data_IF_289611744078
#
_entry.id   IF_289611744078
#
_cell.length_a   1.000
_cell.length_b   1.000
_cell.length_c   1.000
_cell.angle_alpha   90.00
_cell.angle_beta   90.00
_cell.angle_gamma   90.00
#
_symmetry.space_group_name_H-M   'P 1'
#
loop_
_entity.id
_entity.type
_entity.pdbx_description
1 polymer ?
#
# COMPACT_ATOMS: atom_id res chain seq x y z
N UNK A 1 -16.00 -17.60 20.40
CA UNK A 1 -16.87 -16.19 19.71
C UNK A 1 -16.30 -16.26 18.34
N UNK A 2 -15.54 -16.16 18.01
CA UNK A 2 -15.24 -16.01 16.04
C UNK A 2 -15.10 -17.05 15.38
N UNK A 3 -14.98 -18.27 16.33
CA UNK A 3 -15.33 -19.79 15.90
C UNK A 3 -16.42 -20.07 15.53
N UNK A 4 -17.64 -19.46 16.55
CA UNK A 4 -19.55 -19.34 16.46
C UNK A 4 -19.24 -18.68 14.94
N UNK A 5 -19.10 -17.23 15.14
CA UNK A 5 -19.30 -16.71 13.77
C UNK A 5 -18.14 -17.02 12.54
N UNK A 6 -17.62 -17.91 12.73
CA UNK A 6 -17.09 -18.47 11.31
C UNK A 6 -18.01 -19.59 11.06
N UNK A 7 -18.90 -20.64 11.83
CA UNK A 7 -19.56 -21.33 11.51
C UNK A 7 -20.87 -20.43 10.94
N UNK A 8 -21.35 -19.91 11.81
CA UNK A 8 -22.86 -19.12 11.25
C UNK A 8 -22.24 -18.67 9.86
N UNK A 9 -21.29 -18.05 9.31
CA UNK A 9 -20.91 -18.12 8.03
C UNK A 9 -20.75 -18.91 7.12
N UNK A 10 -20.44 -19.58 7.73
CA UNK A 10 -20.39 -21.02 6.64
C UNK A 10 -21.04 -21.85 6.56
N UNK A 11 -22.10 -22.03 7.66
CA UNK A 11 -23.43 -22.46 7.37
C UNK A 11 -24.49 -21.58 6.69
N UNK A 12 -24.43 -20.51 6.52
CA UNK A 12 -25.43 -20.03 5.46
C UNK A 12 -26.52 -18.32 6.81
N UNK A 13 -25.95 -19.08 7.88
CA UNK A 13 -26.94 -18.58 9.23
C UNK A 13 -26.72 -16.79 8.79
N UNK A 14 -25.93 -17.08 8.73
CA UNK A 14 -25.24 -14.77 8.70
C UNK A 14 -24.57 -14.91 7.70
N UNK A 15 -24.21 -13.92 6.83
CA UNK A 15 -23.16 -13.27 5.85
C UNK A 15 -21.78 -12.53 6.64
N UNK A 16 -20.89 -12.70 5.63
CA UNK A 16 -19.30 -12.56 6.34
C UNK A 16 -20.08 -10.61 6.86
N UNK A 17 -20.62 -10.07 5.61
CA UNK A 17 -20.61 -8.53 5.81
C UNK A 17 -21.45 -8.22 6.83
N UNK A 18 -22.76 -8.89 7.34
CA UNK A 18 -23.83 -8.95 8.34
C UNK A 18 -22.88 -9.10 9.69
N UNK A 19 -21.88 -10.03 9.58
CA UNK A 19 -21.46 -10.46 10.67
C UNK A 19 -20.14 -9.05 11.50
N UNK A 20 -19.46 -8.68 10.04
CA UNK A 20 -18.52 -7.48 10.32
C UNK A 20 -19.50 -6.42 11.13
N UNK A 21 -20.82 -6.06 10.22
CA UNK A 21 -21.30 -4.71 10.86
C UNK A 21 -21.34 -4.97 12.08
N UNK A 22 -21.78 -6.16 12.65
CA UNK A 22 -22.77 -6.15 14.16
C UNK A 22 -21.08 -6.31 15.12
N UNK A 23 -20.23 -6.90 14.46
CA UNK A 23 -18.97 -7.58 15.56
C UNK A 23 -18.06 -7.33 15.54
N UNK A 24 -17.41 -6.22 14.49
CA UNK A 24 -16.00 -5.62 14.03
C UNK A 24 -15.87 -4.48 14.53
N UNK A 25 -15.00 -4.20 15.37
CA UNK A 25 -14.18 -2.98 16.25
C UNK A 25 -13.81 -2.38 15.13
N UNK A 26 -12.88 -2.69 13.89
CA UNK A 26 -12.17 -1.53 13.22
C UNK A 26 -13.66 -0.63 12.68
N UNK A 27 -13.92 0.53 12.73
CA UNK A 27 -14.78 1.31 12.34
C UNK A 27 -14.98 1.80 10.87
N UNK A 28 -13.60 1.65 10.23
CA UNK A 28 -13.40 1.76 9.35
C UNK A 28 -13.71 0.80 8.26
N UNK A 29 -13.57 0.00 8.26
CA UNK A 29 -14.07 -1.69 7.69
C UNK A 29 -15.84 -1.99 7.81
N UNK A 30 -16.13 -1.87 9.56
CA UNK A 30 -17.09 -2.61 9.69
C UNK A 30 -18.69 -1.91 9.03
N UNK A 31 -18.14 -0.61 9.18
CA UNK A 31 -19.59 -0.46 8.52
C UNK A 31 -19.95 -0.32 6.64
N UNK A 32 -18.59 -0.20 6.02
CA UNK A 32 -18.56 -1.43 4.84
C UNK A 32 -18.84 -3.13 4.72
N UNK A 33 -19.30 -3.61 6.10
CA UNK A 33 -19.87 -4.92 5.76
C UNK A 33 -18.19 -5.94 6.33
N UNK A 34 -16.71 -5.22 7.25
CA UNK A 34 -15.61 -5.98 7.15
C UNK A 34 -14.37 -5.57 5.48
N UNK A 35 -14.94 -4.75 4.63
CA UNK A 35 -14.42 -4.38 2.79
C UNK A 35 -13.43 -3.54 3.35
N UNK A 36 -12.22 -4.15 3.09
CA UNK A 36 -10.44 -3.16 3.53
C UNK A 36 -10.25 -2.93 1.85
N UNK A 37 -10.80 -3.25 0.86
CA UNK A 37 -10.78 -2.77 -0.26
C UNK A 37 -9.69 -3.59 -1.24
N UNK A 38 -8.68 -2.55 -2.18
CA UNK A 38 -7.54 -3.62 -2.52
C UNK A 38 -6.40 -2.42 -2.30
N UNK A 39 -6.05 -3.44 -1.11
CA UNK A 39 -4.40 -3.06 -0.45
C UNK A 39 -3.65 -4.16 -0.79
N UNK A 40 -1.99 -3.63 -0.37
CA UNK A 40 -0.97 -4.68 -0.86
C UNK A 40 -0.96 -5.05 0.86
N UNK A 41 -0.33 -6.22 0.48
CA UNK A 41 -0.07 -7.60 1.81
C UNK A 41 0.38 -6.71 2.73
N UNK A 42 1.86 -5.94 2.13
CA UNK A 42 2.88 -5.22 3.29
C UNK A 42 1.88 -4.33 4.46
N UNK A 43 0.82 -3.77 3.77
CA UNK A 43 0.35 -2.64 4.66
C UNK A 43 -0.26 -3.28 5.89
N UNK A 44 -0.60 -4.53 5.90
CA UNK A 44 -1.04 -5.41 6.98
C UNK A 44 -0.21 -6.13 8.02
N UNK A 45 -0.71 -6.19 9.14
CA UNK A 45 -0.02 -7.00 10.54
C UNK A 45 0.92 -8.24 10.21
N UNK A 46 1.80 -8.55 10.36
CA UNK A 46 2.79 -10.29 9.43
C UNK A 46 1.51 -11.50 10.13
N UNK A 47 1.18 -11.47 10.87
CA UNK A 47 0.06 -12.71 11.16
C UNK A 47 -1.14 -12.47 10.28
N UNK A 48 -1.80 -11.13 10.16
CA UNK A 48 -2.64 -11.44 9.04
C UNK A 48 -2.81 -11.41 7.79
N UNK A 49 -0.97 -10.71 7.33
CA UNK A 49 -0.40 -11.41 6.34
C UNK A 49 -0.51 -12.67 5.81
N UNK A 50 0.28 -13.36 6.76
CA UNK A 50 0.90 -14.64 6.87
C UNK A 50 -0.62 -15.45 7.20
N UNK A 51 -1.78 -15.28 7.28
CA UNK A 51 -2.82 -15.55 7.26
C UNK A 51 -3.66 -15.54 5.67
N UNK A 52 -3.22 -14.37 5.11
CA UNK A 52 -3.95 -13.80 3.67
C UNK A 52 -3.71 -14.76 2.94
N UNK A 53 -1.77 -15.07 2.90
CA UNK A 53 -1.25 -16.08 2.16
C UNK A 53 -1.65 -17.38 1.97
N UNK A 54 -2.10 -17.99 3.02
CA UNK A 54 -2.44 -19.10 3.01
C UNK A 54 -4.17 -19.42 2.27
N UNK A 55 -4.75 -18.51 2.71
CA UNK A 55 -6.11 -18.54 1.63
C UNK A 55 -6.35 -18.26 0.39
N UNK A 56 -7.02 -19.50 -0.44
CA UNK A 56 -7.93 -19.33 -1.56
C UNK A 56 -8.64 -18.12 -1.64
N UNK A 57 -9.50 -17.88 -2.90
CA UNK A 57 -10.16 -17.24 -3.38
C UNK A 57 -12.03 -17.42 -3.00
N UNK A 58 -12.29 -16.39 -1.88
CA UNK A 58 -13.67 -16.67 -1.19
C UNK A 58 -13.57 -17.71 -0.04
N UNK A 59 -12.11 -17.61 0.83
CA UNK A 59 -11.94 -18.72 1.67
C UNK A 59 -11.89 -17.82 3.02
N UNK A 60 -12.66 -18.19 4.14
CA UNK A 60 -11.96 -17.67 4.94
C UNK A 60 -11.26 -18.15 6.19
N UNK A 61 -10.52 -17.34 7.27
CA UNK A 61 -9.76 -18.40 7.51
C UNK A 61 -10.03 -18.63 9.03
N UNK A 62 -9.12 -19.55 9.67
CA UNK A 62 -9.42 -19.42 11.17
C UNK A 62 -9.45 -18.13 12.07
N UNK A 63 -9.86 -18.14 13.33
CA UNK A 63 -9.29 -16.65 13.90
C UNK A 63 -7.72 -16.22 13.67
N UNK A 64 -7.95 -14.96 13.87
CA UNK A 64 -6.03 -15.22 13.45
C UNK A 64 -5.81 -13.81 14.82
N UNK A 65 -4.86 -14.14 15.30
CA UNK A 65 -4.22 -13.01 16.49
C UNK A 65 -3.37 -12.25 15.41
N UNK A 66 -3.13 -10.82 15.34
CA UNK A 66 -2.57 -9.97 15.24
C UNK A 66 -2.42 -8.62 16.37
N UNK A 67 -1.27 -7.95 16.29
CA UNK A 67 -1.38 -6.85 17.33
C UNK A 67 -2.54 -5.72 17.97
N UNK A 68 -3.55 -6.02 17.13
CA UNK A 68 -5.01 -5.28 16.87
C UNK A 68 -6.42 -5.99 17.72
N UNK A 69 -5.30 -7.49 17.65
CA UNK A 69 -6.31 -8.13 18.21
C UNK A 69 -7.39 -9.19 17.35
N UNK A 70 -8.11 -9.92 17.88
CA UNK A 70 -8.11 -11.02 17.08
C UNK A 70 -9.43 -10.90 15.68
N UNK A 71 -8.63 -11.38 14.11
CA UNK A 71 -9.79 -11.38 13.36
C UNK A 71 -10.13 -12.26 12.51
N UNK A 72 -11.38 -12.12 11.86
CA UNK A 72 -11.60 -13.43 10.71
C UNK A 72 -11.23 -12.71 9.26
N UNK A 73 -10.62 -13.54 8.66
CA UNK A 73 -10.38 -12.77 7.43
C UNK A 73 -10.76 -13.66 6.12
N UNK A 74 -11.33 -12.54 5.45
CA UNK A 74 -11.34 -13.48 3.98
C UNK A 74 -11.38 -13.30 2.73
N UNK A 75 -10.51 -13.47 1.88
CA UNK A 75 -10.08 -13.42 0.81
C UNK A 75 -10.52 -13.44 -0.59
N UNK A 76 -11.07 -12.24 -0.79
CA UNK A 76 -12.27 -11.77 -1.63
C UNK A 76 -11.89 -11.73 -3.25
N UNK A 77 -10.60 -11.16 -3.30
CA UNK A 77 -9.80 -11.73 -4.81
C UNK A 77 -8.44 -11.12 -4.58
N UNK A 78 -7.52 -11.47 -5.77
CA UNK A 78 -6.47 -11.40 -5.78
C UNK A 78 -5.95 -10.32 -7.09
N UNK A 79 -5.40 -9.75 -7.29
CA UNK A 79 -4.65 -8.64 -8.60
C UNK A 79 -3.54 -8.20 -8.68
N UNK A 80 -2.67 -9.33 -10.09
CA UNK A 80 -1.42 -8.48 -10.09
C UNK A 80 -1.39 -7.12 -10.94
N UNK A 81 -0.62 -5.94 -10.79
CA UNK A 81 -0.82 -4.82 -10.73
C UNK A 81 0.54 -4.99 -11.59
N UNK A 82 0.71 -4.35 -13.04
CA UNK A 82 1.97 -4.06 -13.41
C UNK A 82 2.92 -3.22 -12.90
N UNK A 83 3.67 -2.61 -11.73
CA UNK A 83 3.75 -1.33 -11.86
C UNK A 83 5.01 -1.27 -12.56
N UNK A 84 5.47 -1.38 -13.55
CA UNK A 84 6.29 -1.29 -14.66
C UNK A 84 6.55 -0.27 -14.87
N UNK A 85 5.26 0.38 -15.48
CA UNK A 85 4.75 1.41 -16.23
C UNK A 85 4.83 2.66 -15.50
N UNK A 86 4.44 2.39 -14.36
CA UNK A 86 4.66 3.81 -13.59
C UNK A 86 6.10 4.08 -13.20
N UNK A 87 7.15 3.54 -12.52
CA UNK A 87 8.34 3.04 -12.42
C UNK A 87 9.34 3.54 -14.18
N UNK A 88 8.64 3.48 -14.72
CA UNK A 88 9.49 3.56 -15.96
C UNK A 88 9.21 5.21 -16.05
N UNK A 89 8.05 5.73 -16.25
CA UNK A 89 7.50 7.20 -16.23
C UNK A 89 8.30 8.24 -15.15
N UNK A 90 8.53 7.65 -14.00
CA UNK A 90 9.46 8.30 -13.05
C UNK A 90 10.88 8.23 -13.70
N UNK A 91 11.28 6.90 -13.97
CA UNK A 91 12.65 7.18 -14.33
C UNK A 91 12.63 8.42 -15.48
N UNK A 92 11.91 7.94 -16.78
CA UNK A 92 12.13 8.73 -17.81
C UNK A 92 11.96 10.23 -17.36
N UNK A 93 10.97 10.64 -16.40
CA UNK A 93 11.07 12.16 -15.69
C UNK A 93 12.30 12.58 -15.20
N UNK A 94 12.98 11.61 -14.46
CA UNK A 94 14.19 11.95 -13.49
C UNK A 94 15.53 11.99 -14.12
N UNK A 95 15.24 11.01 -15.39
CA UNK A 95 16.43 11.58 -16.29
C UNK A 95 16.31 12.60 -17.30
N UNK A 96 15.29 13.25 -18.08
CA UNK A 96 14.76 14.29 -18.53
C UNK A 96 15.15 15.62 -17.39
N UNK A 97 14.50 15.68 -16.25
CA UNK A 97 14.68 16.79 -15.08
C UNK A 97 16.31 17.17 -15.35
N UNK A 98 17.24 15.45 -14.71
CA UNK A 98 18.57 15.86 -14.65
C UNK A 98 19.23 16.13 -16.15
N UNK A 99 18.69 16.06 -16.96
CA UNK A 99 19.27 16.86 -18.39
C UNK A 99 19.39 18.01 -18.33
N UNK A 100 17.99 18.18 -18.23
CA UNK A 100 17.48 20.17 -18.24
C UNK A 100 18.36 20.31 -17.24
N UNK A 101 18.62 20.22 -16.17
CA UNK A 101 19.31 20.93 -15.00
C UNK A 101 21.01 20.64 -14.81
N UNK A 102 21.31 19.77 -15.52
CA UNK A 102 22.68 19.63 -15.69
C UNK A 102 22.94 20.99 -17.00
N UNK A 103 22.28 20.86 -17.90
CA UNK A 103 22.28 22.26 -18.96
C UNK A 103 22.15 23.59 -18.66
N UNK A 104 21.25 23.68 -17.30
CA UNK A 104 20.79 24.77 -17.29
C UNK A 104 21.61 25.34 -16.10
N UNK A 105 22.20 24.31 -14.78
CA UNK A 105 23.23 24.60 -14.16
C UNK A 105 24.58 25.10 -14.24
N UNK A 106 25.05 24.64 -15.77
CA UNK A 106 26.31 24.91 -16.55
C UNK A 106 26.37 26.68 -16.88
N UNK A 107 24.84 26.72 -17.57
CA UNK A 107 24.79 27.86 -18.13
C UNK A 107 25.18 28.87 -17.06
N UNK A 108 24.26 28.95 -16.42
CA UNK A 108 23.88 29.74 -15.10
C UNK A 108 25.22 29.65 -14.03
N UNK A 109 26.27 28.69 -14.13
CA UNK A 109 27.43 29.32 -13.40
C UNK A 109 27.96 29.98 -14.67
N UNK A 110 28.38 29.64 -16.19
CA UNK A 110 28.71 30.41 -16.90
C UNK A 110 28.29 32.20 -16.50
N UNK A 111 26.81 32.22 -16.46
CA UNK A 111 26.37 33.39 -16.27
C UNK A 111 26.66 34.47 -14.99
N UNK A 112 26.51 33.98 -14.08
CA UNK A 112 27.29 33.83 -12.31
C UNK A 112 28.74 34.44 -12.90
N UNK A 113 29.40 33.38 -12.86
CA UNK A 113 31.03 33.68 -13.11
C UNK A 113 31.29 34.88 -14.17
N UNK A 114 30.43 35.00 -15.52
CA UNK A 114 30.67 36.71 -16.08
C UNK A 114 30.60 38.13 -15.54
N UNK A 115 29.16 38.12 -15.01
CA UNK A 115 28.45 38.92 -14.69
C UNK A 115 29.46 39.31 -12.61
N UNK A 116 30.18 38.43 -11.90
CA UNK A 116 31.12 38.75 -11.11
C UNK A 116 32.12 39.31 -10.81
N UNK A 117 32.14 40.32 -10.44
CA UNK A 117 33.59 40.66 -10.23
C UNK A 117 34.72 39.90 -8.93
N UNK A 118 35.55 39.87 -9.93
CA UNK A 118 36.45 38.81 -9.14
C UNK A 118 38.00 39.10 -9.37
N UNK A 119 38.79 39.15 -8.75
CA UNK A 119 39.95 39.55 -8.39
C UNK A 119 40.88 38.39 -8.04
N UNK A 120 41.26 37.69 -9.04
CA UNK A 120 42.76 36.94 -8.61
C UNK A 120 44.46 37.57 -8.56
N UNK A 121 44.69 37.36 -6.97
CA UNK A 121 46.12 37.86 -6.77
C UNK A 121 46.63 36.90 -6.92
N UNK A 122 47.87 37.00 -7.58
CA UNK A 122 48.96 36.09 -7.66
C UNK A 122 50.24 36.68 -6.55
N UNK A 123 51.11 35.67 -6.07
CA UNK A 123 51.57 35.89 -4.58
C UNK A 123 52.95 36.24 -6.01
#
# INVERSE_FOLDING_TARGET
KLEEIAADIKSGKTTFAAAAKEYSQDPGSANQGGDLGWATPDIFDPAFRDALTKLHKGQISAPVHSSFGWHLIELLDTRKVDKTDAAQKDRAYRMLMNRKFSEEAATWMQEQRASAYVKILSN
#
